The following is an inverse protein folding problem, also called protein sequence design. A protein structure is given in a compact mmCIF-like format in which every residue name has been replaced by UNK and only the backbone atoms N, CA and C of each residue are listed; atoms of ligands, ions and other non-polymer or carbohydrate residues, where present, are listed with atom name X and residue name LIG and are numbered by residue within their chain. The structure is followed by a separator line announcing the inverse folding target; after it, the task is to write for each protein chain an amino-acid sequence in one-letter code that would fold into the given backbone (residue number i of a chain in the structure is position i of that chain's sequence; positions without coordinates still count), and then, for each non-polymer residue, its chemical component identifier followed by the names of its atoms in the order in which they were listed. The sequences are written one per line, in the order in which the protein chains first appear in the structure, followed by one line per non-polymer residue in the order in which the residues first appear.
data_IF_233174558798
#
_entry.id   IF_233174558798
#
_cell.length_a   1.000
_cell.length_b   1.000
_cell.length_c   1.000
_cell.angle_alpha   90.00
_cell.angle_beta   90.00
_cell.angle_gamma   90.00
#
_symmetry.space_group_name_H-M   'P 1'
#
loop_
_entity.id
_entity.type
_entity.pdbx_description
1 polymer ?
#
# COMPACT_ATOMS: atom_id res chain seq x y z
N UNK A 1 3.44 4.61 8.70
CA UNK A 1 3.84 3.43 6.94
C UNK A 1 5.05 2.95 7.45
N UNK A 2 5.43 1.98 6.78
CA UNK A 2 6.87 1.37 7.43
C UNK A 2 7.52 1.12 6.34
N UNK A 3 7.68 1.50 4.93
CA UNK A 3 8.04 0.65 4.12
C UNK A 3 9.71 0.83 4.22
N UNK A 4 10.31 1.98 4.38
CA UNK A 4 12.05 2.08 4.60
C UNK A 4 11.78 1.57 6.26
N UNK A 5 11.12 1.87 7.28
CA UNK A 5 11.98 1.07 8.29
C UNK A 5 11.84 -0.49 8.65
N UNK A 6 11.03 -1.32 7.52
CA UNK A 6 10.94 -2.85 7.52
C UNK A 6 12.19 -3.16 6.55
N UNK A 7 12.82 -2.50 6.01
CA UNK A 7 14.01 -2.87 5.00
C UNK A 7 14.68 -4.52 5.44
N UNK A 8 15.38 -3.93 6.99
CA UNK A 8 16.43 -5.09 7.77
C UNK A 8 15.50 -5.97 8.10
N UNK A 9 14.27 -5.75 9.26
CA UNK A 9 13.15 -6.75 9.63
C UNK A 9 12.92 -7.53 8.68
N UNK A 10 12.77 -7.12 7.26
CA UNK A 10 12.13 -7.67 5.93
C UNK A 10 13.17 -8.73 6.05
N UNK A 11 14.40 -9.06 5.98
CA UNK A 11 15.51 -9.53 5.58
C UNK A 11 15.36 -10.94 6.68
N UNK A 12 15.30 -11.23 7.83
CA UNK A 12 15.11 -11.60 8.58
C UNK A 12 13.83 -12.71 9.07
N UNK A 13 12.91 -11.63 8.78
CA UNK A 13 11.57 -12.15 8.33
C UNK A 13 10.73 -13.01 7.07
N UNK A 14 10.70 -14.44 7.29
CA UNK A 14 10.03 -15.29 6.32
C UNK A 14 9.26 -14.41 5.97
N UNK A 15 8.74 -14.45 4.64
CA UNK A 15 7.15 -13.70 3.79
C UNK A 15 6.72 -15.06 3.27
N UNK A 16 5.87 -15.74 3.79
CA UNK A 16 5.45 -16.76 3.03
C UNK A 16 3.85 -16.82 2.34
N UNK A 17 3.33 -15.31 2.28
CA UNK A 17 2.71 -14.68 1.48
C UNK A 17 2.50 -13.39 1.50
N UNK A 18 2.50 -12.76 0.16
CA UNK A 18 2.04 -11.39 -0.16
C UNK A 18 0.48 -11.33 -0.49
N UNK A 19 0.19 -10.44 -0.33
CA UNK A 19 -1.93 -10.25 -1.03
C UNK A 19 -1.10 -8.29 -1.37
N UNK A 20 -1.06 -8.62 -2.94
CA UNK A 20 -1.69 -7.47 -3.52
C UNK A 20 -2.61 -6.65 -3.87
N UNK A 21 -3.31 -5.54 -3.16
CA UNK A 21 -4.56 -4.73 -3.04
C UNK A 21 -4.31 -3.18 -4.00
N UNK A 22 -5.57 -3.35 -5.53
CA UNK A 22 -5.20 -2.52 -5.85
C UNK A 22 -6.72 -1.07 -4.79
N UNK A 23 -5.68 -0.39 -4.94
CA UNK A 23 -5.78 1.02 -4.33
C UNK A 23 -7.04 1.62 -4.80
N UNK A 24 -7.52 1.31 -5.47
CA UNK A 24 -8.89 1.65 -6.09
C UNK A 24 -9.88 0.78 -5.92
N UNK A 25 -10.15 -0.20 -5.13
CA UNK A 25 -10.80 -1.16 -4.60
C UNK A 25 -11.01 -0.90 -3.01
N UNK A 26 -11.70 -0.56 -2.66
CA UNK A 26 -12.13 0.16 -0.97
C UNK A 26 -12.67 -1.32 -0.20
N UNK A 27 -13.22 -2.24 -0.72
CA UNK A 27 -13.58 -3.60 -1.01
C UNK A 27 -13.08 -4.56 -0.47
N UNK A 28 -11.73 -4.29 -1.28
CA UNK A 28 -10.82 -5.11 -1.13
C UNK A 28 -9.93 -4.58 0.17
N UNK A 29 -9.46 -3.34 0.05
CA UNK A 29 -8.78 -3.15 1.12
C UNK A 29 -9.34 -3.26 2.13
N UNK A 30 -10.48 -2.91 2.93
CA UNK A 30 -11.03 -3.44 3.74
C UNK A 30 -11.16 -5.85 4.04
N UNK A 31 -11.39 -5.80 3.14
CA UNK A 31 -11.08 -7.54 2.97
C UNK A 31 -9.82 -7.91 3.81
N UNK A 32 -8.89 -7.33 2.97
CA UNK A 32 -7.19 -7.18 3.60
C UNK A 32 -6.90 -7.51 5.06
N UNK A 33 -7.75 -6.59 5.40
CA UNK A 33 -7.84 -6.80 7.26
C UNK A 33 -8.05 -8.25 7.67
N UNK A 34 -8.88 -8.32 7.12
CA UNK A 34 -9.17 -10.33 7.69
C UNK A 34 -8.30 -11.17 7.03
N UNK A 35 -7.62 -10.71 6.02
CA UNK A 35 -7.21 -12.43 5.02
C UNK A 35 -5.78 -12.25 5.70
N UNK A 36 -5.29 -13.52 5.92
CA UNK A 36 -4.04 -14.18 6.31
C UNK A 36 -2.99 -14.34 4.94
N UNK A 37 -2.65 -12.96 5.49
CA UNK A 37 -1.15 -12.81 4.45
C UNK A 37 -0.16 -12.16 5.63
N UNK A 38 1.36 -12.46 5.18
CA UNK A 38 2.37 -11.77 6.09
C UNK A 38 2.69 -10.45 5.71
N UNK A 39 2.16 -10.37 4.18
CA UNK A 39 2.53 -8.73 4.16
C UNK A 39 1.47 -8.73 3.36
N UNK A 40 0.83 -7.18 3.25
CA UNK A 40 -0.40 -6.53 2.22
C UNK A 40 0.20 -5.59 1.44
N UNK A 41 0.20 -5.36 0.61
CA UNK A 41 0.93 -4.28 -0.76
C UNK A 41 -0.20 -3.47 -1.36
N UNK A 42 -0.28 -2.46 -0.87
CA UNK A 42 -1.32 -1.60 -1.39
C UNK A 42 -1.05 -0.64 -2.50
N UNK A 43 -1.65 -0.75 -3.41
CA UNK A 43 -0.77 -0.43 -5.10
C UNK A 43 -1.94 0.13 -6.07
N UNK A 44 -0.80 1.44 -5.88
CA UNK A 44 -1.26 2.41 -6.76
C UNK A 44 -0.59 2.54 -8.05
N UNK A 45 0.24 1.78 -8.25
CA UNK A 45 1.35 1.29 -9.59
C UNK A 45 0.12 0.76 -10.78
N UNK A 46 0.91 0.00 -12.16
CA UNK A 46 0.06 0.26 -12.98
C UNK A 46 -1.24 -0.35 -13.27
N UNK A 47 -0.92 -1.44 -12.10
CA UNK A 47 -3.03 -2.17 -12.15
C UNK A 47 -3.85 -0.58 -12.49
N UNK A 48 -3.31 0.29 -11.63
CA UNK A 48 -4.45 0.88 -11.60
C UNK A 48 -4.93 2.36 -12.73
N UNK A 49 -5.93 2.38 -13.16
CA UNK A 49 -6.09 2.83 -14.48
C UNK A 49 -6.09 3.99 -14.31
N UNK A 50 -5.61 5.34 -15.29
CA UNK A 50 -4.68 6.58 -14.97
C UNK A 50 -6.19 7.35 -14.30
N UNK A 51 -7.72 7.80 -14.37
CA UNK A 51 -9.09 8.00 -13.86
C UNK A 51 -8.58 7.98 -12.55
N UNK A 52 -8.61 6.62 -12.21
CA UNK A 52 -8.33 6.05 -11.02
C UNK A 52 -7.00 6.37 -9.49
N UNK A 53 -6.46 7.32 -10.56
CA UNK A 53 -4.95 7.18 -9.69
C UNK A 53 -4.90 8.05 -8.51
N UNK A 54 -5.35 9.19 -8.56
CA UNK A 54 -5.81 10.23 -6.87
C UNK A 54 -6.60 9.83 -6.41
N UNK A 55 -7.91 9.04 -6.47
CA UNK A 55 -8.99 8.16 -5.92
C UNK A 55 -8.33 7.13 -5.22
N UNK A 56 -7.51 6.30 -5.85
CA UNK A 56 -6.66 5.38 -5.11
C UNK A 56 -5.74 5.94 -3.76
N UNK A 57 -5.17 6.79 -4.61
CA UNK A 57 -3.97 7.29 -3.74
C UNK A 57 -4.65 8.21 -2.24
N UNK A 58 -6.05 8.42 -2.33
CA UNK A 58 -6.81 8.71 -1.01
C UNK A 58 -7.44 7.72 -0.24
N UNK A 59 -8.03 6.20 -0.82
CA UNK A 59 -8.22 5.30 -0.30
C UNK A 59 -7.01 4.97 0.38
N UNK A 60 -5.90 4.80 -0.02
CA UNK A 60 -4.71 4.56 0.52
C UNK A 60 -4.16 5.03 1.55
N UNK A 61 -4.11 6.50 1.44
CA UNK A 61 -4.00 6.89 2.99
C UNK A 61 -5.21 6.79 3.78
N UNK A 62 -5.99 7.09 3.70
CA UNK A 62 -7.53 6.62 4.47
C UNK A 62 -7.40 5.07 5.22
N UNK A 63 -6.65 4.50 4.58
CA UNK A 63 -7.14 2.66 4.92
C UNK A 63 -5.87 3.02 5.83
N UNK A 64 -4.55 3.30 5.67
CA UNK A 64 -3.64 3.14 6.48
C UNK A 64 -4.00 3.63 7.45
N UNK A 65 -3.98 5.07 8.05
CA UNK A 65 -4.80 5.83 8.51
C UNK A 65 -5.65 4.99 9.55
N UNK A 66 -6.33 4.45 9.10
CA UNK A 66 -7.32 3.76 10.25
C UNK A 66 -6.94 3.05 10.84
N UNK A 67 -5.25 2.27 10.18
CA UNK A 67 -5.33 1.30 10.65
C UNK A 67 -6.23 -0.03 10.12
N UNK A 68 -5.76 -1.42 11.20
CA UNK A 68 -6.81 -2.54 11.04
C UNK A 68 -6.08 -4.04 10.24
N UNK A 69 -4.58 -3.44 10.15
CA UNK A 69 -3.99 -4.52 9.75
C UNK A 69 -3.09 -5.35 10.53
N UNK A 70 -3.20 -5.11 11.71
CA UNK A 70 -2.54 -5.93 12.88
C UNK A 70 -0.78 -5.70 12.80
N UNK A 71 -0.52 -6.71 12.76
CA UNK A 71 0.89 -7.37 12.91
C UNK A 71 1.37 -7.11 11.59
N UNK A 72 0.48 -6.99 10.63
CA UNK A 72 1.19 -7.55 9.50
C UNK A 72 2.33 -6.36 8.66
N UNK A 73 3.09 -6.87 7.73
CA UNK A 73 3.40 -5.33 7.24
C UNK A 73 2.64 -5.02 5.89
N UNK A 74 2.71 -3.62 6.09
CA UNK A 74 1.88 -2.81 4.93
C UNK A 74 3.00 -2.03 4.46
N UNK A 75 3.06 -2.35 3.13
CA UNK A 75 3.71 -1.94 1.85
C UNK A 75 3.08 -1.12 0.73
N UNK A 76 2.91 0.41 0.80
CA UNK A 76 2.34 1.03 -0.49
C UNK A 76 3.47 0.52 -1.70
N UNK A 77 2.67 0.30 -2.92
CA UNK A 77 3.86 0.82 -4.29
C UNK A 77 3.16 1.71 -4.64
N UNK A 78 4.17 2.87 -5.43
CA UNK A 78 3.70 4.03 -5.87
C UNK A 78 4.11 4.06 -7.70
N UNK A 79 3.40 4.79 -7.95
CA UNK A 79 3.85 5.20 -9.39
C UNK A 79 5.28 5.72 -9.31
N UNK A 80 6.02 5.51 -10.50
CA UNK A 80 7.32 5.93 -11.19
C UNK A 80 7.75 7.08 -10.74
N UNK A 81 8.88 7.76 -9.75
CA UNK A 81 9.03 9.07 -9.79
C UNK A 81 9.42 10.02 -10.84
N UNK A 82 9.59 9.27 -12.08
CA UNK A 82 9.24 10.08 -13.31
C UNK A 82 7.61 10.29 -13.55
N UNK A 83 7.11 9.52 -12.98
CA UNK A 83 5.42 9.95 -13.56
C UNK A 83 5.32 10.98 -13.26
N UNK A 84 4.00 11.10 -13.68
CA UNK A 84 3.26 12.41 -12.94
C UNK A 84 2.42 12.69 -11.79
N UNK A 85 2.36 11.21 -11.52
CA UNK A 85 1.68 10.56 -9.90
C UNK A 85 2.79 10.72 -9.08
N UNK A 86 4.21 10.20 -9.46
CA UNK A 86 5.22 9.78 -8.48
C UNK A 86 5.45 10.46 -7.68
N UNK A 87 5.66 11.50 -7.45
CA UNK A 87 5.58 12.73 -6.68
C UNK A 87 4.83 12.76 -5.70
N UNK A 88 3.61 13.16 -6.57
CA UNK A 88 2.67 13.00 -5.21
C UNK A 88 2.38 12.21 -4.68
N UNK A 89 2.19 10.78 -5.03
CA UNK A 89 2.00 9.89 -4.12
C UNK A 89 2.81 9.95 -3.07
N UNK A 90 4.35 9.97 -3.55
CA UNK A 90 5.18 9.92 -2.13
C UNK A 90 5.20 10.96 -1.58
N UNK A 91 4.40 12.30 -1.58
CA UNK A 91 4.51 13.51 -0.68
C UNK A 91 3.00 12.77 -0.01
N UNK A 92 1.66 11.94 -0.20
CA UNK A 92 0.65 11.70 0.33
C UNK A 92 1.45 10.54 1.50
N UNK A 93 1.80 9.67 0.50
CA UNK A 93 2.58 8.37 1.89
C UNK A 93 3.19 9.18 3.08
N UNK A 94 4.00 10.08 2.79
CA UNK A 94 4.77 10.22 3.66
C UNK A 94 4.31 11.14 4.55
N UNK A 95 3.10 11.33 4.75
CA UNK A 95 2.33 12.30 5.59
C UNK A 95 1.20 10.96 6.94
N UNK A 96 1.45 9.72 6.34
CA UNK A 96 0.89 8.84 6.95
C UNK A 96 1.02 8.65 8.11
#
# INVERSE_FOLDING_TARGET
MKTKGNIMAQYFRPRRSMLYVPGCNTHYLERARTLHADSVILDLGDPILVECKEESRDNVVCFVNEGGYGSREVVVRVNDLISQWGPDDIKAIAKI
#
